data_IF_433983653771
#
_entry.id   IF_433983653771
#
_cell.length_a   1.000
_cell.length_b   1.000
_cell.length_c   1.000
_cell.angle_alpha   90.00
_cell.angle_beta   90.00
_cell.angle_gamma   90.00
#
_symmetry.space_group_name_H-M   'P 1'
#
loop_
_entity.id
_entity.type
_entity.pdbx_description
1 polymer ?
#
# COMPACT_ATOMS: atom_id res chain seq x y z
N UNK A 1 -29.95 1.51 39.42
CA UNK A 1 -29.70 1.09 38.37
C UNK A 1 -28.47 1.53 37.74
N UNK A 2 -27.45 0.53 36.95
CA UNK A 2 -26.03 1.03 36.52
C UNK A 2 -24.63 1.65 37.05
N UNK A 3 -23.99 0.90 37.63
CA UNK A 3 -23.06 0.11 36.55
C UNK A 3 -21.76 0.86 36.25
N UNK A 4 -20.23 0.33 36.77
CA UNK A 4 -19.11 1.33 35.72
C UNK A 4 -18.68 2.02 36.66
N UNK A 5 -17.46 1.98 37.46
CA UNK A 5 -16.37 2.72 37.49
C UNK A 5 -15.36 2.51 38.37
N UNK A 6 -14.41 0.98 38.29
CA UNK A 6 -13.43 0.64 39.46
C UNK A 6 -12.60 0.18 38.78
N UNK A 7 -11.71 0.39 37.99
CA UNK A 7 -10.63 -0.20 37.10
C UNK A 7 -9.85 1.18 36.33
N UNK A 8 -9.01 1.67 37.29
CA UNK A 8 -8.36 3.11 36.55
C UNK A 8 -8.07 3.11 37.47
N UNK A 9 -6.18 4.17 37.65
CA UNK A 9 -5.59 4.57 39.05
C UNK A 9 -4.99 3.73 39.41
N UNK A 10 -3.98 2.79 38.99
CA UNK A 10 -3.10 2.40 39.64
C UNK A 10 -1.45 2.36 39.42
N UNK A 11 -1.18 3.15 38.51
CA UNK A 11 0.62 3.06 38.25
C UNK A 11 0.96 4.51 38.76
N UNK A 12 0.19 5.13 39.32
CA UNK A 12 1.11 6.65 40.07
C UNK A 12 1.81 6.52 41.28
N UNK A 13 1.72 5.57 41.90
CA UNK A 13 2.43 5.55 43.36
C UNK A 13 3.27 4.57 43.57
N UNK A 14 4.18 4.56 42.37
CA UNK A 14 5.75 4.05 42.66
C UNK A 14 6.67 4.80 42.83
N UNK A 15 6.24 6.08 42.30
CA UNK A 15 7.85 7.60 42.72
C UNK A 15 8.14 7.98 43.89
N UNK A 16 7.01 8.07 45.03
CA UNK A 16 7.58 8.84 46.24
C UNK A 16 7.96 7.82 47.39
N UNK A 17 9.07 7.13 47.65
CA UNK A 17 9.40 6.93 49.22
C UNK A 17 11.09 6.37 48.28
N UNK A 18 11.58 7.13 47.79
CA UNK A 18 13.20 7.34 47.94
C UNK A 18 14.05 9.07 48.41
N UNK A 19 14.21 8.02 50.42
CA UNK A 19 14.77 9.11 50.77
C UNK A 19 14.45 8.52 52.55
N UNK A 20 15.27 7.98 53.28
CA UNK A 20 15.04 8.55 54.76
C UNK A 20 14.49 7.08 55.05
N UNK A 21 15.31 5.77 54.98
CA UNK A 21 15.54 4.74 56.06
C UNK A 21 16.72 4.43 56.24
N UNK A 22 16.90 4.56 57.94
CA UNK A 22 18.52 4.50 58.26
C UNK A 22 18.76 3.16 57.68
N UNK A 23 20.07 2.95 57.42
CA UNK A 23 20.83 1.70 57.37
C UNK A 23 20.96 1.09 58.03
N UNK A 24 20.68 -0.08 58.40
CA UNK A 24 20.73 -0.56 59.54
C UNK A 24 21.84 -1.53 59.23
N UNK A 25 22.94 -1.55 60.51
CA UNK A 25 24.27 -2.44 60.31
C UNK A 25 24.12 -3.80 61.10
N UNK A 26 23.28 -4.21 60.60
CA UNK A 26 22.64 -5.67 61.42
C UNK A 26 23.30 -6.51 60.83
N UNK A 27 24.53 -7.91 60.55
CA UNK A 27 23.97 -9.21 59.98
C UNK A 27 22.92 -9.42 59.51
N UNK A 28 22.36 -10.11 58.63
CA UNK A 28 21.07 -10.86 58.26
C UNK A 28 21.34 -12.27 59.18
N UNK A 29 20.00 -12.71 60.01
CA UNK A 29 20.41 -14.16 60.27
C UNK A 29 20.37 -15.02 59.05
N UNK A 30 20.58 -15.99 59.84
CA UNK A 30 21.10 -17.41 58.79
C UNK A 30 20.09 -18.29 58.86
N UNK A 31 19.96 -18.30 57.23
CA UNK A 31 18.75 -19.02 56.78
C UNK A 31 18.54 -20.80 57.52
N UNK A 32 17.33 -21.13 57.72
CA UNK A 32 16.98 -22.15 58.19
C UNK A 32 17.41 -23.51 57.49
N UNK A 33 18.33 -24.23 58.63
CA UNK A 33 18.90 -25.33 58.01
C UNK A 33 17.83 -26.19 57.06
N UNK A 34 18.16 -26.61 55.60
CA UNK A 34 17.11 -27.62 54.58
C UNK A 34 16.61 -28.04 54.88
N UNK A 35 15.31 -27.52 55.64
CA UNK A 35 13.96 -28.29 55.48
C UNK A 35 13.87 -28.94 54.15
N UNK A 36 14.30 -30.25 53.74
CA UNK A 36 14.03 -31.14 52.50
C UNK A 36 13.05 -30.47 51.02
N UNK A 37 14.12 -29.78 50.49
CA UNK A 37 13.70 -29.68 49.14
C UNK A 37 13.14 -31.00 48.45
N UNK A 38 13.37 -31.75 48.81
CA UNK A 38 12.89 -33.11 48.00
C UNK A 38 11.21 -33.35 48.00
N UNK A 39 10.59 -32.55 48.76
CA UNK A 39 8.94 -32.80 49.01
C UNK A 39 8.54 -31.60 48.07
N UNK A 40 9.04 -30.87 48.07
CA UNK A 40 8.32 -29.98 46.98
C UNK A 40 8.60 -30.44 45.27
N UNK A 41 9.72 -31.11 44.81
CA UNK A 41 9.48 -32.11 44.04
C UNK A 41 8.96 -33.29 43.24
N UNK A 42 7.44 -32.10 43.16
CA UNK A 42 6.26 -33.43 42.85
C UNK A 42 6.58 -32.64 41.35
N UNK A 43 6.42 -33.97 40.44
CA UNK A 43 6.56 -33.17 38.84
C UNK A 43 7.65 -33.60 37.81
N UNK A 44 8.86 -33.37 38.46
CA UNK A 44 10.05 -33.64 37.17
C UNK A 44 10.38 -34.82 37.18
N UNK A 45 9.20 -35.43 36.63
CA UNK A 45 9.85 -36.52 35.51
C UNK A 45 10.08 -36.32 34.74
N UNK A 46 11.63 -36.19 33.91
CA UNK A 46 12.68 -35.59 33.76
C UNK A 46 12.11 -35.27 32.34
N UNK A 47 12.36 -33.80 32.18
CA UNK A 47 12.03 -33.29 31.04
C UNK A 47 13.24 -33.78 29.52
N UNK A 48 12.70 -34.02 28.24
CA UNK A 48 13.64 -34.80 27.59
C UNK A 48 13.89 -33.51 26.63
N UNK A 49 15.50 -33.38 26.11
CA UNK A 49 15.62 -32.54 25.11
C UNK A 49 15.41 -33.14 23.73
N UNK A 50 14.71 -33.11 22.85
CA UNK A 50 14.77 -33.11 21.50
C UNK A 50 15.23 -32.51 20.87
N UNK A 51 15.77 -33.39 19.18
CA UNK A 51 16.89 -32.60 18.46
C UNK A 51 15.72 -32.65 16.94
N UNK A 52 15.73 -31.28 16.57
CA UNK A 52 15.06 -31.00 15.59
C UNK A 52 16.07 -30.75 13.99
N UNK A 53 15.89 -31.30 13.43
CA UNK A 53 16.79 -30.80 12.26
C UNK A 53 16.36 -30.55 10.88
N UNK A 54 16.29 -29.00 10.64
CA UNK A 54 15.15 -28.17 9.48
C UNK A 54 16.78 -27.95 8.33
N UNK A 55 16.35 -29.35 7.42
CA UNK A 55 17.02 -29.37 6.54
C UNK A 55 18.34 -28.97 5.97
N UNK A 56 19.19 -29.91 7.47
CA UNK A 56 21.03 -30.09 7.92
C UNK A 56 20.75 -29.24 9.31
N UNK A 57 20.17 -28.13 9.41
CA UNK A 57 20.61 -26.84 10.89
C UNK A 57 19.93 -27.80 11.82
N UNK A 58 20.74 -28.53 13.10
CA UNK A 58 20.11 -28.37 14.11
C UNK A 58 19.98 -27.65 14.72
N UNK A 59 18.48 -27.93 16.07
CA UNK A 59 18.21 -27.28 16.87
C UNK A 59 17.79 -28.43 17.91
N UNK A 60 18.20 -27.80 18.94
CA UNK A 60 17.98 -28.50 20.70
C UNK A 60 16.92 -28.04 21.19
N UNK A 61 15.70 -27.97 21.74
CA UNK A 61 14.83 -27.79 22.97
C UNK A 61 14.26 -29.04 23.44
N UNK A 62 13.74 -28.19 24.81
CA UNK A 62 12.91 -29.32 25.86
C UNK A 62 11.45 -29.75 25.07
N UNK A 63 11.22 -30.62 25.44
CA UNK A 63 9.70 -31.27 24.95
C UNK A 63 8.78 -30.36 25.79
N UNK A 64 9.05 -30.11 26.92
CA UNK A 64 8.11 -29.26 27.65
C UNK A 64 8.10 -28.13 26.98
N UNK A 65 8.96 -27.00 25.96
CA UNK A 65 8.78 -26.28 25.61
C UNK A 65 7.76 -26.03 24.36
N UNK A 66 8.00 -27.18 23.77
CA UNK A 66 6.80 -27.63 22.32
C UNK A 66 5.40 -27.35 23.27
N UNK A 67 5.33 -28.38 23.96
CA UNK A 67 3.81 -28.57 24.91
C UNK A 67 2.96 -27.71 25.29
N UNK A 68 4.02 -26.46 25.45
CA UNK A 68 3.16 -25.09 25.38
C UNK A 68 2.15 -24.85 24.84
N UNK A 69 1.90 -24.96 23.45
CA UNK A 69 1.20 -24.74 22.53
C UNK A 69 0.83 -26.65 21.52
N UNK A 70 0.08 -27.03 22.33
CA UNK A 70 -0.25 -28.50 21.53
C UNK A 70 -0.92 -28.23 20.84
N UNK A 71 -1.61 -27.11 20.03
CA UNK A 71 -2.56 -26.96 18.67
C UNK A 71 -1.93 -26.74 17.79
N UNK A 72 0.07 -26.88 18.02
CA UNK A 72 0.99 -26.40 16.75
C UNK A 72 1.57 -27.87 16.68
N UNK A 73 2.16 -28.02 15.44
CA UNK A 73 2.55 -29.11 14.69
C UNK A 73 3.63 -29.56 15.55
N UNK A 74 4.21 -28.86 16.37
CA UNK A 74 5.69 -29.06 17.11
C UNK A 74 5.22 -29.81 18.78
N UNK A 75 3.90 -28.52 19.16
CA UNK A 75 3.39 -29.25 20.33
C UNK A 75 2.59 -30.25 20.09
N UNK A 76 2.10 -30.45 19.59
CA UNK A 76 1.40 -31.86 18.68
C UNK A 76 1.59 -32.94 18.65
N UNK A 77 0.82 -34.10 18.67
CA UNK A 77 1.30 -35.46 18.23
C UNK A 77 2.01 -36.06 16.88
N UNK A 78 1.58 -34.68 15.87
CA UNK A 78 1.98 -34.69 14.58
C UNK A 78 3.21 -34.87 14.55
N UNK A 79 4.12 -34.04 15.07
CA UNK A 79 5.51 -34.12 15.09
C UNK A 79 5.98 -35.19 14.65
N UNK A 80 5.54 -36.35 15.43
CA UNK A 80 5.92 -37.99 15.34
C UNK A 80 5.76 -38.46 13.75
N UNK A 81 5.05 -37.88 13.16
CA UNK A 81 4.85 -37.97 12.00
C UNK A 81 6.58 -37.62 11.22
N UNK A 82 7.42 -37.36 11.56
CA UNK A 82 8.82 -36.34 10.98
C UNK A 82 9.74 -37.04 11.80
N UNK A 83 9.92 -37.60 12.46
CA UNK A 83 10.79 -38.48 13.44
C UNK A 83 11.31 -39.49 13.08
N UNK A 84 12.91 -39.24 12.78
CA UNK A 84 13.86 -40.62 12.24
C UNK A 84 14.07 -40.91 13.04
N UNK A 85 13.89 -42.96 12.97
CA UNK A 85 14.54 -43.37 14.75
C UNK A 85 15.58 -43.94 14.24
N UNK A 86 16.83 -43.74 13.21
CA UNK A 86 17.72 -44.20 12.56
C UNK A 86 19.09 -43.10 13.18
N UNK A 87 18.34 -41.42 13.00
CA UNK A 87 19.26 -40.46 13.21
C UNK A 87 18.53 -39.94 14.50
N UNK A 88 17.51 -40.30 15.01
CA UNK A 88 17.13 -40.26 16.46
C UNK A 88 16.59 -38.08 16.62
N UNK A 89 16.21 -38.20 15.59
CA UNK A 89 15.43 -36.90 15.02
C UNK A 89 14.66 -36.22 14.41
N UNK A 90 13.89 -35.40 14.51
CA UNK A 90 12.80 -34.52 13.86
C UNK A 90 13.32 -34.38 12.71
N UNK A 91 12.67 -34.65 11.31
CA UNK A 91 13.19 -33.61 10.31
C UNK A 91 12.59 -33.30 9.33
N UNK A 92 12.90 -31.86 9.02
CA UNK A 92 11.73 -30.97 8.25
C UNK A 92 12.55 -30.39 7.11
N UNK A 93 12.25 -30.66 5.63
CA UNK A 93 12.72 -30.24 4.77
C UNK A 93 11.85 -28.61 4.08
N UNK A 94 12.51 -27.30 5.41
CA UNK A 94 12.00 -26.45 5.43
C UNK A 94 12.68 -25.31 5.37
N UNK A 95 12.43 -24.23 5.56
CA UNK A 95 13.60 -23.25 5.75
C UNK A 95 14.06 -23.13 7.19
N UNK A 96 15.25 -23.29 7.59
CA UNK A 96 15.95 -22.37 8.66
C UNK A 96 16.22 -21.68 8.95
N UNK A 97 16.49 -20.92 8.13
CA UNK A 97 16.16 -19.30 8.80
C UNK A 97 15.18 -19.17 9.47
N UNK A 98 14.16 -19.01 8.97
CA UNK A 98 12.26 -18.69 9.25
C UNK A 98 12.20 -19.40 10.31
N UNK A 99 13.23 -20.86 10.34
CA UNK A 99 12.55 -21.81 11.40
C UNK A 99 12.91 -20.89 13.41
N UNK A 100 14.22 -20.33 13.20
CA UNK A 100 14.52 -19.74 14.57
C UNK A 100 13.46 -19.19 15.10
N UNK A 101 12.48 -18.33 14.08
CA UNK A 101 11.06 -17.19 14.64
C UNK A 101 10.04 -18.36 15.32
N UNK A 102 10.15 -19.44 14.27
CA UNK A 102 8.89 -20.28 15.12
C UNK A 102 9.36 -21.05 16.20
N UNK A 103 10.73 -21.54 16.28
CA UNK A 103 11.68 -22.09 17.87
C UNK A 103 11.06 -21.16 19.02
N UNK A 104 11.67 -19.87 18.33
CA UNK A 104 12.01 -18.51 19.40
C UNK A 104 10.24 -18.23 19.85
N UNK A 105 9.38 -18.48 19.07
CA UNK A 105 8.20 -18.66 19.74
C UNK A 105 7.40 -19.84 20.69
N UNK A 106 7.54 -20.42 20.51
CA UNK A 106 7.32 -21.77 21.65
C UNK A 106 8.57 -21.13 22.81
N UNK A 107 9.68 -20.90 23.03
CA UNK A 107 10.23 -20.23 24.14
C UNK A 107 10.18 -19.11 24.63
N UNK A 108 9.23 -18.19 23.87
CA UNK A 108 9.10 -16.53 24.90
C UNK A 108 8.03 -16.55 24.71
N UNK A 109 6.67 -17.49 23.81
CA UNK A 109 5.64 -17.01 24.23
C UNK A 109 5.19 -15.73 23.21
N UNK A 110 5.86 -15.36 22.63
CA UNK A 110 5.74 -13.88 21.80
C UNK A 110 6.44 -14.42 20.35
N UNK A 111 5.38 -13.78 19.42
CA UNK A 111 5.54 -14.36 17.94
C UNK A 111 6.22 -12.69 17.32
N UNK A 112 7.07 -12.84 16.96
CA UNK A 112 7.94 -11.64 16.37
C UNK A 112 7.82 -11.65 14.29
N UNK A 113 7.56 -10.83 13.81
CA UNK A 113 7.87 -10.89 12.56
C UNK A 113 8.98 -10.33 12.14
N UNK A 114 9.69 -10.76 11.34
CA UNK A 114 10.96 -10.91 10.35
C UNK A 114 11.01 -9.67 9.58
N UNK A 115 11.33 -8.58 9.56
CA UNK A 115 11.53 -7.55 8.65
C UNK A 115 12.19 -7.76 7.04
N UNK A 116 13.42 -8.57 7.49
CA UNK A 116 13.74 -8.67 6.67
C UNK A 116 13.55 -9.65 5.49
N UNK A 117 12.60 -10.50 5.79
CA UNK A 117 12.43 -11.91 5.28
C UNK A 117 11.12 -12.18 4.25
N UNK A 118 11.08 -12.64 3.02
CA UNK A 118 9.61 -12.38 2.82
C UNK A 118 8.45 -13.01 3.57
N UNK A 119 7.28 -11.89 3.32
CA UNK A 119 6.35 -11.88 4.10
C UNK A 119 5.35 -13.26 3.57
N UNK A 120 5.33 -13.28 2.52
CA UNK A 120 4.28 -14.42 2.04
C UNK A 120 5.20 -16.43 2.10
N UNK A 121 6.71 -16.03 2.45
CA UNK A 121 7.45 -17.67 2.55
C UNK A 121 7.09 -17.41 4.23
N UNK A 122 7.57 -16.56 5.00
CA UNK A 122 6.87 -16.50 6.60
C UNK A 122 5.40 -17.04 6.96
N UNK A 123 4.17 -16.35 5.91
CA UNK A 123 3.24 -17.02 6.16
C UNK A 123 3.26 -18.41 5.97
N UNK A 124 3.82 -18.88 4.92
CA UNK A 124 4.20 -20.49 4.68
C UNK A 124 4.41 -21.27 5.71
N UNK A 125 5.51 -20.36 6.19
CA UNK A 125 5.73 -21.31 7.42
C UNK A 125 5.23 -21.43 9.18
N UNK A 126 4.55 -20.20 8.77
CA UNK A 126 3.43 -20.31 9.95
C UNK A 126 2.09 -20.96 9.93
N UNK A 127 1.96 -21.29 8.88
CA UNK A 127 0.99 -22.64 8.35
C UNK A 127 1.31 -23.49 8.67
N UNK A 128 2.31 -23.90 7.93
CA UNK A 128 2.85 -25.11 7.82
C UNK A 128 3.09 -25.98 9.13
N UNK A 129 3.89 -24.91 10.53
CA UNK A 129 3.88 -25.33 11.31
C UNK A 129 2.55 -25.00 12.86
N UNK A 130 1.61 -24.81 11.91
CA UNK A 130 0.30 -24.29 12.73
C UNK A 130 0.10 -23.47 13.47
N UNK A 131 1.27 -22.29 13.58
CA UNK A 131 0.75 -21.60 14.23
C UNK A 131 0.04 -20.34 13.71
N UNK A 132 -1.00 -19.40 14.48
CA UNK A 132 -1.92 -18.26 13.39
C UNK A 132 -0.96 -17.20 13.40
N UNK A 133 -0.82 -16.85 12.23
CA UNK A 133 -0.64 -15.26 12.04
C UNK A 133 -1.14 -14.04 13.00
N UNK A 134 -2.26 -14.12 13.13
CA UNK A 134 -3.11 -13.43 14.68
C UNK A 134 -2.03 -13.77 15.72
N UNK A 135 -1.43 -14.05 16.25
CA UNK A 135 -0.47 -14.07 17.37
C UNK A 135 1.12 -13.25 17.29
N UNK A 136 0.87 -12.71 15.84
CA UNK A 136 2.17 -11.91 15.80
C UNK A 136 1.59 -10.65 17.23
N UNK A 137 2.89 -10.71 18.12
CA UNK A 137 2.51 -9.68 19.07
C UNK A 137 2.96 -8.15 18.72
N UNK A 138 2.09 -7.34 19.76
CA UNK A 138 1.94 -5.73 19.32
C UNK A 138 3.13 -4.86 18.48
N UNK A 139 4.26 -5.26 18.95
CA UNK A 139 5.51 -4.54 18.78
C UNK A 139 5.92 -4.87 17.07
N UNK A 140 5.58 -5.83 16.25
CA UNK A 140 5.37 -6.45 15.27
C UNK A 140 3.98 -6.18 14.15
N UNK A 141 3.19 -6.10 14.87
CA UNK A 141 1.56 -6.21 14.07
C UNK A 141 1.91 -5.13 13.49
N UNK A 142 1.72 -3.86 13.26
CA UNK A 142 1.84 -2.74 12.59
C UNK A 142 2.73 -2.91 11.22
N UNK A 143 3.86 -3.32 11.61
CA UNK A 143 4.68 -3.46 10.13
C UNK A 143 4.27 -4.90 9.59
N UNK A 144 3.86 -5.77 9.98
CA UNK A 144 3.28 -7.16 8.90
C UNK A 144 2.08 -7.09 8.28
N UNK A 145 1.13 -6.52 9.36
CA UNK A 145 -0.48 -5.43 8.85
C UNK A 145 0.07 -4.88 7.20
N UNK A 146 1.24 -3.80 7.18
CA UNK A 146 1.63 -3.07 6.10
C UNK A 146 2.25 -3.77 5.48
N UNK A 147 3.09 -4.57 5.45
CA UNK A 147 3.45 -5.32 4.22
C UNK A 147 2.53 -6.50 3.85
N UNK A 148 1.37 -6.90 4.61
CA UNK A 148 0.29 -7.71 3.84
C UNK A 148 -0.82 -7.15 3.36
N UNK A 149 -1.34 -5.70 3.52
CA UNK A 149 -1.71 -5.25 2.76
C UNK A 149 -1.07 -4.80 1.31
N UNK A 150 -0.03 -4.11 1.38
CA UNK A 150 1.20 -3.87 -0.15
C UNK A 150 1.20 -5.35 -0.86
N UNK A 151 1.01 -6.50 -0.13
CA UNK A 151 1.05 -7.35 -0.90
C UNK A 151 0.20 -7.92 -1.58
N UNK A 152 -1.29 -7.70 -0.93
CA UNK A 152 -2.49 -7.64 -1.85
C UNK A 152 -2.60 -6.81 -2.73
N UNK A 153 -2.51 -6.01 -2.75
CA UNK A 153 -2.41 -4.62 -3.61
C UNK A 153 -1.88 -5.34 -5.15
N UNK A 154 -0.43 -5.88 -4.77
CA UNK A 154 0.42 -6.23 -5.74
C UNK A 154 -0.08 -7.38 -6.51
N UNK A 155 -0.50 -8.32 -5.61
CA UNK A 155 -1.41 -9.55 -6.19
C UNK A 155 -2.63 -8.63 -7.18
N UNK A 156 -3.46 -8.21 -6.54
CA UNK A 156 -4.63 -7.88 -7.39
C UNK A 156 -4.09 -6.66 -8.69
N UNK A 157 -3.54 -6.41 -8.65
CA UNK A 157 -2.64 -5.55 -10.27
C UNK A 157 -2.26 -6.32 -11.03
N UNK A 158 -1.72 -7.31 -10.66
CA UNK A 158 -1.03 -9.14 -11.29
C UNK A 158 -2.25 -9.36 -11.70
N UNK A 159 -3.75 -9.90 -11.13
CA UNK A 159 -5.03 -10.39 -11.43
C UNK A 159 -5.26 -9.04 -12.32
N UNK A 160 -5.30 -8.05 -12.40
CA UNK A 160 -6.12 -6.70 -13.58
C UNK A 160 -5.09 -7.35 -14.75
N UNK A 161 -3.87 -7.48 -15.03
CA UNK A 161 -2.90 -7.53 -15.63
C UNK A 161 -3.01 -9.03 -16.85
N UNK A 162 -3.63 -10.02 -15.64
CA UNK A 162 -3.69 -10.98 -16.41
C UNK A 162 -3.96 -11.49 -17.58
N UNK A 163 -3.31 -11.98 -18.88
CA UNK A 163 -3.76 -12.11 -20.06
C UNK A 163 -5.11 -13.57 -20.43
N UNK A 164 -5.05 -13.88 -19.52
CA UNK A 164 -6.14 -14.61 -19.16
C UNK A 164 -7.77 -14.25 -19.44
N UNK A 165 -7.55 -13.31 -19.07
CA UNK A 165 -9.15 -12.01 -18.99
C UNK A 165 -9.19 -11.27 -20.83
N UNK A 166 -7.51 -11.47 -21.59
CA UNK A 166 -7.54 -10.87 -22.78
C UNK A 166 -8.02 -11.84 -24.07
N UNK A 167 -8.63 -12.55 -23.66
CA UNK A 167 -9.33 -13.27 -24.82
C UNK A 167 -10.97 -12.85 -25.11
N UNK A 168 -11.69 -12.54 -24.55
CA UNK A 168 -13.14 -12.26 -24.33
C UNK A 168 -13.23 -10.52 -24.28
N UNK A 169 -12.24 -9.40 -24.33
CA UNK A 169 -12.47 -8.21 -24.49
C UNK A 169 -13.17 -7.62 -25.74
N UNK A 170 -14.37 -7.39 -25.67
CA UNK A 170 -15.28 -6.09 -26.21
C UNK A 170 -14.37 -5.88 -27.28
N UNK A 171 -14.22 -4.82 -28.28
CA UNK A 171 -13.73 -3.65 -28.89
C UNK A 171 -13.63 -2.27 -28.09
N UNK A 172 -14.94 -2.19 -27.39
CA UNK A 172 -15.31 -1.10 -26.39
C UNK A 172 -13.98 -1.43 -25.34
N UNK A 173 -13.99 -2.31 -24.48
CA UNK A 173 -13.23 -3.16 -23.64
C UNK A 173 -11.58 -2.89 -23.97
N UNK A 174 -11.49 -3.00 -25.27
CA UNK A 174 -10.00 -2.86 -25.72
C UNK A 174 -9.78 -1.35 -25.96
N UNK A 175 -10.77 -0.70 -26.28
CA UNK A 175 -10.25 1.03 -26.53
C UNK A 175 -10.25 1.53 -24.97
N UNK A 176 -11.25 0.98 -24.12
CA UNK A 176 -10.49 1.45 -22.74
C UNK A 176 -9.24 1.31 -22.01
N UNK A 177 -8.72 0.33 -22.20
CA UNK A 177 -7.61 -0.48 -22.03
C UNK A 177 -6.94 0.74 -22.40
N UNK A 178 -6.57 0.78 -23.74
CA UNK A 178 -5.59 1.35 -24.85
C UNK A 178 -5.86 2.92 -24.03
N UNK A 179 -6.85 3.48 -23.55
CA UNK A 179 -7.42 5.21 -23.16
C UNK A 179 -6.37 5.16 -21.75
N UNK A 180 -6.58 4.06 -21.26
CA UNK A 180 -5.92 3.90 -19.25
C UNK A 180 -4.52 3.60 -19.13
N UNK A 181 -4.60 2.53 -19.95
CA UNK A 181 -2.74 2.10 -20.18
C UNK A 181 -1.69 2.36 -21.36
N UNK A 182 -1.52 3.55 -22.00
CA UNK A 182 -0.75 3.79 -23.36
C UNK A 182 0.25 2.95 -23.32
N UNK A 183 0.79 2.18 -22.41
CA UNK A 183 2.45 1.38 -22.84
C UNK A 183 1.81 -0.09 -23.49
N UNK A 184 0.54 -0.53 -23.15
CA UNK A 184 -0.08 -2.09 -23.35
C UNK A 184 -0.30 -2.02 -24.33
N UNK A 185 -0.71 -1.11 -25.38
CA UNK A 185 -0.39 -1.37 -27.16
C UNK A 185 -0.03 -0.60 -28.03
N UNK A 186 0.70 -0.72 -28.95
CA UNK A 186 1.23 0.30 -30.00
C UNK A 186 0.01 1.13 -30.50
N UNK A 187 -1.55 0.49 -30.12
CA UNK A 187 -2.30 1.25 -31.37
C UNK A 187 -2.86 2.37 -29.58
N UNK A 188 -2.41 2.20 -28.60
CA UNK A 188 -2.73 3.09 -27.54
C UNK A 188 -1.54 4.40 -27.49
N UNK A 189 -0.10 3.63 -28.15
CA UNK A 189 1.10 4.13 -27.93
C UNK A 189 0.74 5.43 -29.00
N UNK A 190 -0.02 5.16 -30.20
CA UNK A 190 -0.02 6.11 -30.94
C UNK A 190 -1.24 7.37 -30.73
N UNK A 191 -2.08 6.68 -29.89
CA UNK A 191 -3.61 7.64 -29.41
C UNK A 191 -2.59 8.26 -28.75
N UNK A 192 -1.29 8.39 -27.46
CA UNK A 192 -1.16 9.18 -26.74
C UNK A 192 -0.35 10.03 -26.96
N UNK A 193 0.52 9.88 -28.38
CA UNK A 193 1.40 10.79 -28.80
C UNK A 193 0.47 11.63 -29.23
N UNK A 194 -0.32 11.31 -30.37
CA UNK A 194 -1.41 11.86 -31.03
C UNK A 194 -2.13 13.17 -30.03
N UNK A 195 -2.38 12.56 -28.94
CA UNK A 195 -3.52 13.24 -28.01
C UNK A 195 -2.01 14.27 -27.35
N UNK A 196 -1.17 14.08 -26.99
CA UNK A 196 -0.30 14.92 -26.73
C UNK A 196 0.31 16.21 -27.10
N UNK A 197 0.50 15.61 -28.61
CA UNK A 197 0.62 16.80 -29.52
C UNK A 197 -0.19 18.08 -29.35
N UNK A 198 -1.24 17.57 -29.71
CA UNK A 198 -2.45 18.41 -29.36
C UNK A 198 -2.65 19.12 -28.34
N UNK A 199 -2.19 18.84 -26.95
CA UNK A 199 -1.94 19.31 -25.83
C UNK A 199 -1.01 20.45 -25.81
N UNK A 200 0.08 19.84 -26.65
CA UNK A 200 1.33 20.94 -26.52
C UNK A 200 1.02 21.93 -27.56
N UNK A 201 0.67 21.58 -28.88
CA UNK A 201 -0.09 22.63 -29.68
C UNK A 201 -0.91 23.26 -28.87
N UNK A 202 -2.27 23.14 -28.00
CA UNK A 202 -3.26 24.05 -27.95
C UNK A 202 -2.64 25.16 -26.78
N UNK A 203 -1.68 24.44 -25.82
CA UNK A 203 -0.96 25.39 -24.53
C UNK A 203 -0.30 26.08 -25.61
N UNK A 204 0.65 26.16 -26.46
CA UNK A 204 1.77 26.58 -27.07
C UNK A 204 0.69 28.09 -27.82
N UNK A 205 -0.67 27.50 -28.45
CA UNK A 205 -1.17 28.86 -29.01
C UNK A 205 -2.11 29.77 -28.07
N UNK A 206 -2.38 28.71 -26.81
CA UNK A 206 -2.69 30.12 -25.56
C UNK A 206 -1.59 31.12 -25.05
N UNK A 207 -0.08 30.63 -24.53
CA UNK A 207 1.29 31.36 -24.66
C UNK A 207 0.75 31.89 -25.51
N UNK A 208 0.36 32.27 -26.80
CA UNK A 208 1.14 33.19 -27.51
C UNK A 208 -0.03 34.32 -27.99
N UNK A 209 -1.11 33.38 -27.81
CA UNK A 209 -2.56 34.80 -27.97
C UNK A 209 -2.26 35.43 -26.73
N UNK A 210 -1.47 35.37 -25.85
CA UNK A 210 -0.95 36.39 -24.40
C UNK A 210 0.24 37.23 -24.19
N UNK A 211 1.09 36.79 -25.44
CA UNK A 211 2.23 37.16 -25.44
C UNK A 211 2.35 39.06 -26.69
N UNK A 212 2.82 40.29 -26.11
CA UNK A 212 2.26 41.41 -27.03
C UNK A 212 2.87 41.14 -27.75
N UNK A 213 2.65 41.74 -29.07
CA UNK A 213 3.30 41.26 -30.53
C UNK A 213 4.18 42.51 -30.54
N UNK A 214 5.70 42.02 -30.73
CA UNK A 214 6.86 43.18 -30.35
C UNK A 214 7.11 43.56 -32.08
N UNK A 215 6.63 42.85 -33.27
CA UNK A 215 6.78 43.58 -34.45
C UNK A 215 6.47 44.91 -34.42
N UNK A 216 4.53 45.36 -33.91
CA UNK A 216 4.12 46.75 -34.65
C UNK A 216 4.26 47.58 -32.70
N UNK A 217 4.94 47.28 -32.19
CA UNK A 217 5.38 47.97 -30.12
C UNK A 217 5.76 49.06 -30.57
N UNK A 218 6.17 49.58 -31.93
CA UNK A 218 7.23 50.98 -32.42
C UNK A 218 6.13 52.22 -32.27
N UNK A 219 4.58 51.84 -32.86
CA UNK A 219 3.81 52.52 -33.44
C UNK A 219 2.43 52.91 -32.47
N UNK A 220 1.91 51.40 -32.13
CA UNK A 220 0.82 51.94 -31.18
C UNK A 220 0.79 50.59 -29.94
N UNK A 221 0.54 51.01 -28.99
CA UNK A 221 0.50 50.16 -27.49
C UNK A 221 0.83 49.16 -27.69
N UNK A 222 0.87 48.35 -26.42
CA UNK A 222 1.25 47.71 -26.36
C UNK A 222 -0.26 45.79 -26.61
N UNK A 223 -0.44 45.65 -28.22
CA UNK A 223 -1.02 44.75 -28.71
C UNK A 223 -0.91 43.74 -28.49
N UNK A 224 -1.78 42.43 -28.02
CA UNK A 224 -1.44 41.00 -27.95
C UNK A 224 -1.39 40.63 -29.38
N UNK A 225 -0.75 39.53 -29.60
CA UNK A 225 -0.80 38.47 -30.77
C UNK A 225 -2.10 38.20 -31.40
N UNK A 226 -2.99 37.58 -30.28
CA UNK A 226 -4.21 37.18 -30.53
C UNK A 226 -5.18 38.30 -30.93
N UNK A 227 -5.46 39.50 -30.95
CA UNK A 227 -5.55 40.39 -30.70
C UNK A 227 -5.60 41.22 -32.48
N UNK A 228 -3.96 41.06 -32.72
CA UNK A 228 -3.51 41.10 -34.37
C UNK A 228 -4.20 40.44 -35.38
N UNK A 229 -4.09 38.83 -34.92
CA UNK A 229 -4.64 37.57 -35.47
C UNK A 229 -5.52 36.74 -35.81
N UNK A 230 -6.86 38.03 -34.42
CA UNK A 230 -8.22 37.44 -33.88
C UNK A 230 -8.35 35.98 -34.97
N UNK A 231 -8.68 36.09 -36.31
CA UNK A 231 -9.23 35.09 -37.01
C UNK A 231 -8.37 33.59 -37.32
N UNK A 232 -7.49 33.77 -36.98
CA UNK A 232 -5.98 33.03 -37.28
C UNK A 232 -6.21 31.96 -36.10
N UNK A 233 -6.22 32.58 -35.01
CA UNK A 233 -6.79 32.10 -33.59
C UNK A 233 -7.70 31.44 -33.22
N UNK A 234 -8.93 32.21 -33.85
CA UNK A 234 -10.22 31.52 -33.64
C UNK A 234 -10.42 30.02 -34.30
N UNK A 235 -9.94 30.03 -35.43
CA UNK A 235 -9.64 29.11 -36.24
C UNK A 235 -8.92 27.86 -36.00
N UNK A 236 -7.65 28.29 -35.22
CA UNK A 236 -6.97 27.23 -34.33
C UNK A 236 -7.59 26.76 -32.97
N UNK A 237 -8.02 27.76 -32.30
CA UNK A 237 -8.67 27.19 -31.24
C UNK A 237 -10.05 26.34 -31.28
N UNK A 238 -10.93 26.45 -32.10
CA UNK A 238 -11.55 25.45 -32.98
C UNK A 238 -11.34 24.58 -33.00
N UNK A 239 -9.76 24.32 -34.14
CA UNK A 239 -9.84 22.81 -34.47
C UNK A 239 -9.43 22.01 -33.23
N UNK A 240 -8.24 22.93 -32.00
CA UNK A 240 -8.01 21.95 -30.81
C UNK A 240 -9.23 21.71 -29.85
N UNK A 241 -10.26 22.32 -29.97
CA UNK A 241 -11.61 22.29 -29.15
C UNK A 241 -12.48 21.21 -29.47
N UNK A 242 -12.78 20.98 -31.30
CA UNK A 242 -13.27 20.16 -31.46
C UNK A 242 -12.26 18.68 -31.64
N UNK A 243 -11.15 18.50 -31.34
CA UNK A 243 -10.52 17.32 -31.16
C UNK A 243 -10.37 16.86 -30.11
N UNK A 244 -10.35 17.73 -28.99
CA UNK A 244 -10.52 17.16 -27.36
C UNK A 244 -11.78 17.02 -27.27
N UNK A 245 -12.74 17.78 -27.96
CA UNK A 245 -14.25 16.63 -27.76
C UNK A 245 -14.82 15.58 -28.34
N UNK A 246 -14.05 15.15 -29.50
CA UNK A 246 -13.88 14.13 -30.37
C UNK A 246 -13.24 13.29 -29.30
N UNK A 247 -12.16 13.19 -28.79
CA UNK A 247 -11.55 12.62 -27.94
C UNK A 247 -11.72 12.39 -26.31
N UNK A 248 -12.77 12.70 -25.68
CA UNK A 248 -13.74 12.83 -24.84
C UNK A 248 -15.11 12.09 -25.24
N UNK A 249 -15.54 12.21 -25.92
CA UNK A 249 -16.47 11.25 -26.21
C UNK A 249 -16.12 10.02 -26.55
N UNK A 250 -14.89 9.78 -27.23
CA UNK A 250 -14.43 8.60 -27.76
C UNK A 250 -13.93 7.72 -26.40
N UNK A 251 -13.39 8.61 -25.09
CA UNK A 251 -13.34 7.54 -24.12
C UNK A 251 -14.57 7.62 -23.06
N UNK A 252 -15.66 8.34 -23.46
CA UNK A 252 -16.82 8.42 -22.53
C UNK A 252 -17.38 7.42 -23.37
N UNK A 253 -17.52 6.96 -24.61
CA UNK A 253 -18.07 5.63 -25.61
C UNK A 253 -17.22 4.66 -24.99
N UNK A 254 -16.14 4.88 -24.61
CA UNK A 254 -15.23 3.35 -24.37
C UNK A 254 -15.52 2.92 -22.84
N UNK A 255 -15.92 3.81 -21.58
CA UNK A 255 -16.52 4.03 -20.31
C UNK A 255 -17.02 2.73 -20.24
N UNK A 256 -16.67 1.73 -18.97
CA UNK A 256 -18.14 0.61 -18.41
C UNK A 256 -18.69 1.43 -18.14
N UNK A 257 -18.96 2.14 -17.17
CA UNK A 257 -19.72 3.50 -16.79
C UNK A 257 -19.58 4.98 -16.77
N UNK A 258 -20.27 4.76 -17.47
CA UNK A 258 -20.50 6.22 -18.19
C UNK A 258 -20.48 7.69 -17.11
N UNK A 259 -21.92 7.49 -16.05
CA UNK A 259 -21.57 8.59 -15.13
C UNK A 259 -20.59 8.56 -13.99
N UNK A 260 -20.12 7.36 -13.77
CA UNK A 260 -18.61 7.46 -13.09
C UNK A 260 -17.52 7.74 -13.97
N UNK A 261 -17.35 7.44 -14.71
CA UNK A 261 -16.55 7.94 -15.52
C UNK A 261 -16.59 9.79 -15.62
N UNK A 262 -17.63 10.68 -16.20
CA UNK A 262 -17.75 11.49 -16.16
C UNK A 262 -17.53 12.38 -15.00
N UNK A 263 -17.85 11.70 -13.77
CA UNK A 263 -17.49 11.99 -12.39
C UNK A 263 -15.97 11.93 -12.10
N UNK A 264 -14.94 11.69 -12.50
CA UNK A 264 -13.69 11.15 -12.37
C UNK A 264 -12.79 12.23 -12.84
N UNK A 265 -11.61 12.49 -12.25
CA UNK A 265 -11.07 13.67 -12.10
C UNK A 265 -10.45 13.80 -13.42
N UNK A 266 -9.86 12.28 -14.15
CA UNK A 266 -9.17 12.64 -15.26
C UNK A 266 -10.44 13.22 -16.19
N UNK A 267 -11.68 12.98 -16.28
CA UNK A 267 -13.10 13.25 -17.11
C UNK A 267 -13.21 14.88 -16.74
N UNK A 268 -13.11 15.35 -15.64
CA UNK A 268 -13.49 16.48 -15.12
C UNK A 268 -12.31 17.15 -15.81
N UNK A 269 -11.25 17.19 -15.80
CA UNK A 269 -10.02 17.91 -16.95
C UNK A 269 -10.52 18.03 -18.27
N UNK A 270 -10.36 16.88 -19.09
CA UNK A 270 -10.51 17.04 -20.25
C UNK A 270 -12.18 18.35 -20.85
N UNK A 271 -13.12 17.96 -20.00
CA UNK A 271 -14.52 18.84 -19.73
C UNK A 271 -14.52 20.78 -20.00
N UNK A 272 -13.41 20.57 -18.38
CA UNK A 272 -12.83 21.95 -18.20
C UNK A 272 -11.75 22.44 -19.46
N UNK A 273 -10.92 21.99 -19.82
CA UNK A 273 -10.09 22.25 -21.08
C UNK A 273 -11.18 22.76 -22.18
N UNK A 274 -12.11 21.78 -22.69
CA UNK A 274 -13.16 22.67 -23.96
C UNK A 274 -14.02 23.67 -23.72
N UNK A 275 -14.76 23.23 -22.02
CA UNK A 275 -16.23 24.32 -21.48
C UNK A 275 -15.52 26.02 -22.10
N UNK A 276 -14.79 26.80 -21.52
CA UNK A 276 -14.18 28.05 -21.65
C UNK A 276 -14.83 28.91 -23.32
N UNK A 277 -14.31 27.95 -24.19
CA UNK A 277 -14.13 27.69 -25.82
C UNK A 277 -15.88 27.99 -25.97
N UNK A 278 -16.53 27.00 -25.18
CA UNK A 278 -17.87 26.79 -25.81
C UNK A 278 -18.82 27.85 -24.98
N UNK A 279 -18.83 28.39 -23.87
CA UNK A 279 -19.36 29.44 -23.05
C UNK A 279 -18.95 30.93 -23.76
N UNK A 280 -17.70 31.04 -24.22
CA UNK A 280 -17.62 32.21 -25.25
C UNK A 280 -18.16 32.26 -26.25
N UNK A 281 -18.69 31.30 -27.01
CA UNK A 281 -19.15 30.79 -28.21
C UNK A 281 -20.61 31.24 -28.02
N UNK A 282 -21.30 30.71 -26.79
CA UNK A 282 -22.28 31.22 -25.99
C UNK A 282 -23.10 32.36 -25.62
N UNK A 283 -21.96 33.10 -25.17
CA UNK A 283 -22.04 34.53 -24.90
C UNK A 283 -21.87 35.48 -25.68
N UNK A 284 -21.30 34.92 -26.73
CA UNK A 284 -20.91 36.07 -27.80
C UNK A 284 -22.03 36.99 -28.52
N UNK A 285 -23.35 36.73 -27.63
CA UNK A 285 -24.66 37.90 -27.90
C UNK A 285 -23.92 39.20 -27.28
N UNK A 286 -22.74 39.28 -26.13
CA UNK A 286 -22.26 40.47 -25.47
C UNK A 286 -20.76 40.28 -25.80
N UNK A 287 -20.24 41.70 -26.46
CA UNK A 287 -18.97 41.65 -26.61
C UNK A 287 -18.02 41.75 -26.01
N UNK A 288 -18.58 42.48 -24.49
CA UNK A 288 -17.31 42.85 -23.98
C UNK A 288 -16.74 41.83 -22.22
N UNK A 289 -16.57 40.74 -23.10
CA UNK A 289 -16.45 39.29 -22.01
C UNK A 289 -15.27 38.63 -22.38
N UNK A 290 -15.09 39.00 -24.03
CA UNK A 290 -13.92 38.07 -24.09
C UNK A 290 -12.33 38.01 -23.65
N UNK A 291 -12.22 38.78 -23.45
CA UNK A 291 -10.60 38.90 -22.34
C UNK A 291 -10.66 37.98 -21.24
N UNK A 292 -11.93 38.44 -20.15
CA UNK A 292 -11.68 37.43 -19.42
C UNK A 292 -11.69 35.55 -19.66
N UNK A 293 -12.03 35.52 -20.43
CA UNK A 293 -11.94 33.89 -20.37
C UNK A 293 -10.70 33.34 -21.15
N UNK A 294 -9.41 34.39 -21.28
CA UNK A 294 -8.19 33.74 -21.73
C UNK A 294 -7.66 33.40 -20.40
N UNK A 295 -8.05 34.46 -19.33
CA UNK A 295 -7.17 34.26 -17.98
C UNK A 295 -7.75 33.48 -17.67
N UNK A 296 -9.08 32.50 -17.39
CA UNK A 296 -9.65 31.55 -16.69
C UNK A 296 -9.04 30.41 -17.45
N UNK A 297 -8.25 30.05 -18.99
CA UNK A 297 -7.98 29.19 -19.38
C UNK A 297 -6.58 28.92 -18.72
N UNK A 298 -5.55 30.10 -18.59
CA UNK A 298 -4.37 29.73 -17.75
C UNK A 298 -4.57 29.37 -16.35
N UNK A 299 -5.73 29.49 -15.89
CA UNK A 299 -5.44 29.18 -14.09
C UNK A 299 -5.82 27.59 -14.17
N UNK A 300 -6.43 27.13 -15.30
CA UNK A 300 -6.80 25.75 -15.05
C UNK A 300 -5.85 24.12 -15.67
N UNK A 301 -5.33 24.99 -16.44
CA UNK A 301 -3.63 23.92 -17.19
C UNK A 301 -3.29 23.60 -15.96
N UNK A 302 -3.24 22.55 -15.05
CA UNK A 302 -2.24 22.34 -14.28
C UNK A 302 -0.74 21.62 -15.01
N UNK A 303 -0.16 22.59 -14.66
CA UNK A 303 1.65 22.27 -15.08
C UNK A 303 1.65 20.71 -13.64
#
# INVERSE_FOLDING_TARGET
MGSSAAAAWLPFAKASAVGWSPISRTSLPKPPAALKARELAIDHVGDVRLMINVSGRRYDTWKNTLERFPETLLGSNEREFFYDEDAKEYFFDRDPDLFRHILAFYRTGRLHYPQTECLVSYEEELAFFGIIPDLISDCCYEDYKDKKRENQERLMEERIDAPEKRKDLTFRQKMWTAFENPHTSTTALIFYYVTGFFIAVSVLCNIIETIPCKYLAHTYGSISCGDLYEKQFFVLDTACVVIFTIEYLFRLYAAPDRCKFVRSIMSLIDVIAILPYYIGLGLQENKDVSGAFVTLRLSIIPL
#
